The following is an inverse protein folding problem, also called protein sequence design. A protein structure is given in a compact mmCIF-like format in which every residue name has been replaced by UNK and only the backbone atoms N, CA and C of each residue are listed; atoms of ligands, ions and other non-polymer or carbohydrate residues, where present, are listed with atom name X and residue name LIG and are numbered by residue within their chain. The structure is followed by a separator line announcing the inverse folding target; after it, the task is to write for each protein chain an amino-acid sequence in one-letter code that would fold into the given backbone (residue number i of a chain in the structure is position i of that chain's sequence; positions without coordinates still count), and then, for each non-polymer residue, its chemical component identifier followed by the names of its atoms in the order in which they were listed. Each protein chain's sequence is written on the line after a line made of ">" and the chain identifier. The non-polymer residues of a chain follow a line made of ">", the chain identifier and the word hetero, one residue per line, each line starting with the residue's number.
data_IF_763025299258
#
_entry.id   IF_763025299258
#
_cell.length_a   1.000
_cell.length_b   1.000
_cell.length_c   1.000
_cell.angle_alpha   90.00
_cell.angle_beta   90.00
_cell.angle_gamma   90.00
#
_symmetry.space_group_name_H-M   'P 1'
#
loop_
_entity.id
_entity.type
_entity.pdbx_description
1 polymer ?
#
# COMPACT_ATOMS: atom_id res chain seq x y z
N UNK A 1 41.33 7.89 2.88
CA UNK A 1 40.31 9.47 2.83
C UNK A 1 38.99 9.10 3.66
N UNK A 2 38.81 9.28 4.63
CA UNK A 2 38.14 9.54 5.86
C UNK A 2 36.92 10.84 5.58
N UNK A 3 35.93 10.16 4.81
CA UNK A 3 35.19 11.54 4.52
C UNK A 3 33.79 10.84 5.51
N UNK A 4 33.14 11.52 6.45
CA UNK A 4 32.35 11.37 7.96
C UNK A 4 31.24 12.80 7.38
N UNK A 5 29.93 11.80 7.03
CA UNK A 5 28.78 13.09 7.13
C UNK A 5 27.53 12.22 7.93
N UNK A 6 27.35 12.53 9.20
CA UNK A 6 26.26 12.47 10.07
C UNK A 6 25.02 12.98 9.48
N UNK A 7 23.99 12.03 9.33
CA UNK A 7 22.47 12.57 8.67
C UNK A 7 21.79 13.31 10.08
N UNK A 8 21.66 14.22 10.07
CA UNK A 8 20.76 15.33 10.84
C UNK A 8 19.35 14.73 10.17
N UNK A 9 18.74 13.95 11.19
CA UNK A 9 17.00 14.05 11.14
C UNK A 9 17.27 14.92 12.17
N UNK A 10 15.62 15.81 11.69
CA UNK A 10 15.62 16.95 12.29
C UNK A 10 13.58 16.58 12.67
N UNK A 11 13.35 16.33 13.81
CA UNK A 11 12.06 15.85 14.03
C UNK A 11 11.23 17.35 14.19
N UNK A 12 10.25 17.46 13.81
CA UNK A 12 9.31 18.74 13.86
C UNK A 12 8.56 18.12 15.43
N UNK A 13 8.95 19.09 16.19
CA UNK A 13 7.99 19.24 17.40
C UNK A 13 6.49 19.56 17.57
N UNK A 14 5.96 18.67 17.94
CA UNK A 14 4.10 18.84 18.45
C UNK A 14 4.87 19.40 19.45
N UNK A 15 4.34 20.44 20.06
CA UNK A 15 4.30 21.63 21.31
C UNK A 15 2.60 21.20 21.88
N UNK A 16 2.86 20.33 22.62
CA UNK A 16 1.42 20.69 23.38
C UNK A 16 1.51 21.08 24.60
N UNK A 17 0.96 22.54 24.55
CA UNK A 17 0.55 23.25 25.81
C UNK A 17 -0.15 23.05 26.80
N UNK A 18 0.26 22.76 27.91
CA UNK A 18 -0.84 22.42 29.14
C UNK A 18 -1.33 23.38 29.88
N UNK A 19 -2.70 23.72 30.01
CA UNK A 19 -3.01 25.08 30.89
C UNK A 19 -2.41 24.91 32.64
N UNK A 20 -1.56 25.88 32.94
CA UNK A 20 -1.48 26.37 34.36
C UNK A 20 -2.39 27.41 35.21
N UNK A 21 -2.99 27.38 35.86
CA UNK A 21 -3.64 28.66 36.66
C UNK A 21 -2.53 29.24 37.22
N UNK A 22 -2.42 30.54 37.23
CA UNK A 22 -1.77 31.46 38.48
C UNK A 22 -2.85 32.81 38.68
N UNK A 23 -3.67 32.69 40.18
CA UNK A 23 -4.40 33.72 40.47
C UNK A 23 -3.75 34.61 40.78
N UNK A 24 -3.96 36.27 40.31
CA UNK A 24 -4.06 37.32 41.60
C UNK A 24 -2.81 37.79 41.13
N UNK A 25 -2.41 39.22 40.77
CA UNK A 25 -2.48 40.27 41.96
C UNK A 25 -2.98 41.21 41.28
N UNK A 26 -3.38 42.64 42.40
CA UNK A 26 -3.54 44.05 42.05
C UNK A 26 -3.05 45.11 41.16
N UNK A 27 -3.54 45.44 39.55
CA UNK A 27 -3.08 46.97 39.34
C UNK A 27 -3.83 47.69 39.85
N UNK A 28 -2.85 48.85 40.51
CA UNK A 28 -2.95 50.30 40.85
C UNK A 28 -3.76 50.99 39.97
N UNK A 29 -4.78 52.23 40.13
CA UNK A 29 -5.34 53.01 39.52
C UNK A 29 -3.92 54.17 39.32
N UNK A 30 -3.61 54.34 38.49
CA UNK A 30 -3.04 55.68 37.18
C UNK A 30 -4.06 56.99 36.31
N UNK A 31 -3.75 58.09 36.62
CA UNK A 31 -4.87 58.69 36.36
C UNK A 31 -5.09 59.46 34.83
N UNK A 32 -5.72 59.10 34.48
CA UNK A 32 -6.07 60.29 33.01
C UNK A 32 -4.98 60.88 32.14
N UNK A 33 -5.45 60.32 30.89
CA UNK A 33 -4.54 61.34 29.82
C UNK A 33 -6.11 61.14 28.67
N UNK A 34 -6.59 62.28 28.98
CA UNK A 34 -8.13 62.67 27.94
C UNK A 34 -7.34 62.46 26.35
N UNK A 35 -7.44 61.31 25.93
CA UNK A 35 -7.25 61.77 24.32
C UNK A 35 -8.88 61.58 23.72
N UNK A 36 -9.21 62.54 23.13
CA UNK A 36 -10.46 62.09 22.15
C UNK A 36 -10.80 61.28 21.14
N UNK A 37 -10.51 60.11 21.43
CA UNK A 37 -10.34 59.01 20.36
C UNK A 37 -11.88 58.86 19.92
N UNK A 38 -12.13 59.42 18.65
CA UNK A 38 -13.19 59.23 17.74
C UNK A 38 -13.68 57.97 17.82
N UNK A 39 -14.60 57.49 18.60
CA UNK A 39 -15.59 56.95 18.83
C UNK A 39 -16.79 56.79 17.59
N UNK A 40 -16.16 56.86 16.15
CA UNK A 40 -17.28 56.78 15.31
C UNK A 40 -16.76 55.94 14.08
N UNK A 41 -16.84 54.31 14.39
CA UNK A 41 -17.16 53.19 13.62
C UNK A 41 -17.41 52.13 14.42
N UNK A 42 -18.47 52.08 15.35
CA UNK A 42 -19.22 51.16 16.29
C UNK A 42 -20.79 51.21 15.54
N UNK A 43 -21.19 50.76 14.66
CA UNK A 43 -22.59 50.62 14.34
C UNK A 43 -22.73 51.27 13.16
N UNK A 44 -22.32 50.81 11.76
CA UNK A 44 -23.10 51.56 10.33
C UNK A 44 -22.97 50.46 9.39
N UNK A 45 -23.65 49.56 9.28
CA UNK A 45 -23.85 48.84 8.06
C UNK A 45 -23.88 49.07 6.87
N UNK A 46 -22.68 48.66 5.97
CA UNK A 46 -22.42 48.92 4.91
C UNK A 46 -21.83 47.60 4.78
N UNK A 47 -23.22 46.76 4.28
CA UNK A 47 -22.73 45.03 3.86
C UNK A 47 -22.45 45.28 2.71
N UNK A 48 -22.13 46.26 2.06
CA UNK A 48 -21.58 46.09 0.52
C UNK A 48 -19.65 45.75 0.59
N UNK A 49 -19.62 44.71 -0.44
CA UNK A 49 -18.10 43.79 -0.09
C UNK A 49 -17.46 45.01 -1.21
N UNK A 50 -15.95 44.99 -1.45
CA UNK A 50 -15.36 46.00 -2.18
C UNK A 50 -14.92 45.06 -3.40
N UNK A 51 -14.79 45.78 -4.49
CA UNK A 51 -14.50 45.04 -5.51
C UNK A 51 -13.65 43.91 -5.53
N UNK A 52 -12.62 43.57 -5.11
CA UNK A 52 -11.69 43.12 -4.74
C UNK A 52 -12.24 41.57 -3.61
N UNK A 53 -13.15 41.77 -2.89
CA UNK A 53 -13.61 41.20 -2.35
C UNK A 53 -14.68 40.67 -2.89
N UNK A 54 -15.24 41.09 -3.64
CA UNK A 54 -16.25 40.07 -4.82
C UNK A 54 -15.71 39.66 -5.92
N UNK A 55 -14.20 39.45 -6.46
CA UNK A 55 -13.31 38.85 -6.70
C UNK A 55 -12.99 37.64 -6.35
N UNK A 56 -12.87 38.00 -4.81
CA UNK A 56 -12.24 36.85 -4.21
C UNK A 56 -13.33 35.79 -3.92
N UNK A 57 -14.99 36.42 -3.91
CA UNK A 57 -15.78 34.89 -3.49
C UNK A 57 -16.10 34.72 -4.69
N UNK A 58 -16.17 35.07 -5.79
CA UNK A 58 -15.42 34.42 -7.08
C UNK A 58 -15.07 33.04 -7.54
N UNK A 59 -13.52 33.40 -7.01
CA UNK A 59 -13.04 33.02 -7.38
C UNK A 59 -12.78 31.51 -6.25
N UNK A 60 -13.67 31.66 -5.06
CA UNK A 60 -14.01 30.44 -4.02
C UNK A 60 -15.52 29.93 -4.64
N UNK A 61 -16.08 30.17 -6.04
CA UNK A 61 -17.28 29.59 -5.93
C UNK A 61 -18.47 29.95 -5.43
N UNK A 62 -17.88 31.14 -4.38
CA UNK A 62 -18.76 31.37 -3.62
C UNK A 62 -19.67 32.67 -4.08
N UNK A 63 -20.98 32.97 -3.09
CA UNK A 63 -21.83 33.97 -3.30
C UNK A 63 -21.12 35.37 -2.91
N UNK A 64 -22.22 36.83 -2.70
CA UNK A 64 -21.43 38.02 -2.08
C UNK A 64 -21.97 37.78 -0.65
N UNK A 65 -23.09 37.08 -0.71
CA UNK A 65 -23.46 36.89 0.66
C UNK A 65 -22.99 35.78 1.59
N UNK A 66 -22.07 34.53 1.04
CA UNK A 66 -21.46 34.10 1.36
C UNK A 66 -20.12 34.64 2.33
N UNK A 67 -19.32 35.43 1.53
CA UNK A 67 -18.54 36.08 1.88
C UNK A 67 -18.64 36.85 3.34
N UNK A 68 -19.40 37.74 2.76
CA UNK A 68 -20.20 38.29 3.89
C UNK A 68 -20.42 37.81 4.91
N UNK A 69 -20.89 36.28 5.04
CA UNK A 69 -20.73 35.19 6.40
C UNK A 69 -19.37 34.69 6.94
N UNK A 70 -18.78 34.68 5.61
CA UNK A 70 -17.10 33.85 5.86
C UNK A 70 -16.28 35.27 6.63
N UNK A 71 -16.54 36.63 6.29
CA UNK A 71 -15.83 37.43 7.24
C UNK A 71 -16.50 37.79 8.48
N UNK A 72 -18.10 37.78 8.68
CA UNK A 72 -18.27 37.58 10.49
C UNK A 72 -17.17 36.02 10.86
N UNK A 73 -17.84 35.34 10.40
CA UNK A 73 -17.07 34.07 10.98
C UNK A 73 -15.75 34.75 11.35
N UNK A 74 -14.71 34.83 10.47
CA UNK A 74 -13.74 35.13 10.74
C UNK A 74 -13.12 36.26 11.80
N UNK A 75 -13.88 37.10 11.72
CA UNK A 75 -14.06 38.27 12.79
C UNK A 75 -14.50 37.80 14.35
N UNK A 76 -14.62 36.66 14.50
CA UNK A 76 -14.91 35.39 15.90
C UNK A 76 -14.36 34.61 16.16
N UNK A 77 -14.61 34.07 16.87
CA UNK A 77 -13.04 32.85 17.53
C UNK A 77 -12.73 32.02 16.38
N UNK A 78 -13.47 31.78 15.53
CA UNK A 78 -13.27 31.00 14.24
C UNK A 78 -11.30 31.60 13.66
N UNK A 79 -11.74 33.00 13.34
CA UNK A 79 -10.66 33.26 12.93
C UNK A 79 -9.00 33.07 14.37
N UNK A 80 -9.55 33.57 15.04
CA UNK A 80 -8.30 33.65 16.25
C UNK A 80 -7.62 31.82 16.38
N UNK A 81 -8.68 30.96 16.14
CA UNK A 81 -8.41 29.74 16.03
C UNK A 81 -7.56 29.28 14.67
N UNK A 82 -8.06 29.50 13.77
CA UNK A 82 -7.56 29.21 12.42
C UNK A 82 -7.46 30.29 11.81
N UNK A 83 -6.18 31.21 11.84
CA UNK A 83 -5.92 32.55 11.03
C UNK A 83 -6.01 32.00 9.70
N UNK A 84 -6.37 32.15 8.12
CA UNK A 84 -6.14 32.20 6.76
C UNK A 84 -6.90 30.84 6.63
N UNK A 85 -7.38 29.88 7.22
CA UNK A 85 -8.73 29.15 6.96
C UNK A 85 -9.19 29.61 5.44
N UNK A 86 -9.27 28.40 4.47
CA UNK A 86 -10.30 28.73 3.17
C UNK A 86 -11.58 28.75 3.99
N UNK A 87 -12.38 30.09 2.91
CA UNK A 87 -13.59 30.61 2.95
C UNK A 87 -14.68 29.69 2.84
N UNK A 88 -14.31 27.98 2.21
CA UNK A 88 -15.07 27.50 1.86
C UNK A 88 -15.34 26.44 3.25
N UNK A 89 -14.23 26.02 3.57
CA UNK A 89 -13.96 25.49 4.61
C UNK A 89 -14.42 25.79 6.32
N UNK A 90 -14.04 27.44 6.37
CA UNK A 90 -14.38 28.01 7.16
C UNK A 90 -16.61 27.86 7.11
N UNK A 91 -16.51 28.44 6.62
CA UNK A 91 -18.38 28.64 6.27
C UNK A 91 -18.77 26.89 6.39
N UNK A 92 -17.82 25.67 5.73
CA UNK A 92 -18.92 24.89 6.46
C UNK A 92 -18.70 23.93 7.57
N UNK A 93 -17.87 24.29 7.47
CA UNK A 93 -17.83 23.65 9.69
C UNK A 93 -18.40 24.93 10.48
N UNK A 94 -18.69 25.55 10.17
CA UNK A 94 -19.49 26.83 11.19
C UNK A 94 -21.02 26.84 10.84
N UNK A 95 -21.44 25.85 9.67
CA UNK A 95 -22.81 26.04 9.12
C UNK A 95 -23.98 25.21 9.72
N UNK A 96 -24.89 25.67 10.34
CA UNK A 96 -25.61 25.34 10.91
C UNK A 96 -26.97 24.18 10.01
N UNK A 97 -27.46 24.90 9.20
CA UNK A 97 -28.31 24.27 8.44
C UNK A 97 -27.95 23.09 7.50
N UNK A 98 -28.12 21.75 7.57
CA UNK A 98 -27.65 20.98 6.77
C UNK A 98 -27.68 21.00 4.91
N UNK A 99 -28.94 21.90 4.81
CA UNK A 99 -28.56 22.20 3.54
C UNK A 99 -27.76 23.31 2.72
N UNK A 100 -27.43 23.80 3.29
CA UNK A 100 -26.40 24.91 3.20
C UNK A 100 -24.90 24.50 3.63
N UNK A 101 -24.98 23.30 4.44
CA UNK A 101 -23.54 22.52 4.80
C UNK A 101 -23.20 21.63 3.45
N UNK A 102 -24.43 21.37 2.64
CA UNK A 102 -24.34 20.34 1.87
C UNK A 102 -24.06 21.17 0.51
N UNK A 103 -24.24 22.11 0.39
CA UNK A 103 -24.05 23.01 -0.42
C UNK A 103 -22.61 23.74 -0.46
N UNK A 104 -21.71 23.95 0.77
CA UNK A 104 -20.79 24.36 0.74
C UNK A 104 -19.59 23.37 0.89
N UNK A 105 -19.91 22.03 1.14
CA UNK A 105 -19.49 20.46 0.51
C UNK A 105 -19.00 20.30 -1.38
N UNK A 106 -20.40 20.75 -1.49
CA UNK A 106 -20.71 20.11 -3.01
C UNK A 106 -19.34 21.35 -3.87
N UNK A 107 -19.44 22.59 -3.23
CA UNK A 107 -18.66 23.32 -4.00
C UNK A 107 -17.26 23.41 -3.63
N UNK A 108 -17.08 22.52 -2.47
CA UNK A 108 -15.38 22.61 -2.26
C UNK A 108 -15.10 21.15 -3.13
N UNK A 109 -15.64 20.28 -3.65
CA UNK A 109 -15.11 19.19 -4.01
C UNK A 109 -15.05 19.75 -5.49
N UNK A 110 -15.89 20.46 -6.17
CA UNK A 110 -15.68 21.49 -7.66
C UNK A 110 -14.07 21.82 -7.74
N UNK A 111 -14.01 22.88 -6.53
CA UNK A 111 -12.94 23.72 -6.15
C UNK A 111 -11.73 22.56 -6.36
N UNK A 112 -11.81 21.54 -5.11
CA UNK A 112 -10.72 20.32 -5.54
C UNK A 112 -10.68 20.03 -6.00
N UNK A 113 -11.85 19.05 -7.34
CA UNK A 113 -11.17 18.27 -8.71
C UNK A 113 -10.48 19.29 -9.64
N UNK A 114 -10.81 20.66 -10.02
CA UNK A 114 -10.21 21.51 -10.38
C UNK A 114 -8.52 21.85 -10.42
N UNK A 115 -8.43 21.95 -8.66
CA UNK A 115 -7.33 22.13 -8.49
C UNK A 115 -6.51 20.89 -8.66
N UNK A 116 -6.90 19.50 -8.10
CA UNK A 116 -6.16 18.15 -8.96
C UNK A 116 -6.16 18.28 -10.10
N UNK A 117 -6.92 18.61 -11.32
CA UNK A 117 -6.74 18.63 -12.76
C UNK A 117 -5.78 19.37 -13.05
N UNK A 118 -5.69 20.89 -12.29
CA UNK A 118 -4.10 21.28 -13.23
C UNK A 118 -2.87 20.97 -12.37
N UNK A 119 -3.00 20.47 -11.28
CA UNK A 119 -1.73 19.62 -10.52
C UNK A 119 -1.22 18.48 -11.32
N UNK A 120 -2.39 17.44 -12.06
CA UNK A 120 -2.06 16.66 -13.03
C UNK A 120 -1.56 16.52 -14.00
N UNK A 121 -2.52 17.66 -14.72
CA UNK A 121 -1.78 18.63 -15.92
C UNK A 121 -0.49 18.81 -15.42
N UNK A 122 -0.12 19.57 -14.88
CA UNK A 122 1.17 19.75 -14.35
C UNK A 122 2.65 19.04 -13.99
N UNK A 123 1.48 17.72 -13.41
CA UNK A 123 2.71 16.74 -13.26
C UNK A 123 3.00 16.02 -14.70
N UNK A 124 2.40 15.78 -15.16
CA UNK A 124 2.46 15.29 -16.59
C UNK A 124 3.35 15.84 -17.36
N UNK A 125 3.70 17.15 -16.92
CA UNK A 125 4.81 17.66 -17.95
C UNK A 125 6.06 18.12 -16.72
N UNK A 126 5.78 17.92 -15.85
CA UNK A 126 6.82 17.23 -15.04
C UNK A 126 7.71 16.22 -15.31
N UNK A 127 6.79 15.21 -15.63
CA UNK A 127 7.44 13.63 -15.74
C UNK A 127 7.83 13.63 -17.13
N UNK A 128 7.42 14.30 -18.27
CA UNK A 128 7.76 14.81 -19.85
C UNK A 128 9.49 15.61 -19.66
N UNK A 129 9.28 16.17 -19.05
CA UNK A 129 10.52 17.24 -18.59
C UNK A 129 11.12 16.64 -17.96
N UNK A 130 11.32 15.84 -17.26
CA UNK A 130 12.31 14.52 -16.67
C UNK A 130 12.66 13.77 -17.72
N UNK A 131 12.01 13.49 -18.56
CA UNK A 131 12.50 12.29 -19.99
C UNK A 131 12.90 12.86 -20.83
N UNK A 132 13.01 14.68 -20.96
CA UNK A 132 13.43 14.64 -22.05
C UNK A 132 15.06 15.50 -21.25
N UNK A 133 15.21 16.16 -20.20
CA UNK A 133 15.85 16.07 -19.76
C UNK A 133 16.92 15.11 -18.59
N UNK A 134 16.63 13.91 -18.58
CA UNK A 134 17.31 12.57 -17.99
C UNK A 134 17.49 11.49 -18.36
N UNK A 135 16.13 11.57 -20.07
CA UNK A 135 16.03 9.82 -20.68
C UNK A 135 15.80 9.06 -19.42
N UNK A 136 16.25 7.83 -20.09
CA UNK A 136 15.88 6.64 -18.92
C UNK A 136 17.05 6.29 -17.65
N UNK A 137 17.62 7.58 -17.47
CA UNK A 137 18.63 7.57 -16.56
C UNK A 137 17.87 6.91 -15.21
N UNK A 138 17.89 5.91 -14.97
CA UNK A 138 17.97 5.38 -13.45
C UNK A 138 18.31 6.10 -12.30
N UNK A 139 17.00 6.65 -11.59
CA UNK A 139 17.35 7.74 -10.59
C UNK A 139 18.24 6.97 -9.23
N UNK A 140 17.39 5.53 -9.42
CA UNK A 140 18.01 4.65 -7.75
C UNK A 140 18.15 3.10 -8.93
N UNK A 141 20.21 2.82 -8.73
CA UNK A 141 20.24 1.87 -9.21
C UNK A 141 19.71 0.77 -8.28
N UNK A 142 18.68 -0.27 -8.23
CA UNK A 142 18.55 -0.91 -7.04
C UNK A 142 18.18 -2.89 -8.20
N UNK A 143 19.34 -2.68 -9.33
CA UNK A 143 19.64 -3.92 -10.29
C UNK A 143 19.85 -5.31 -9.22
N UNK A 144 21.09 -5.32 -8.77
CA UNK A 144 21.45 -5.95 -7.64
C UNK A 144 20.43 -6.23 -6.73
N UNK A 145 19.66 -5.79 -6.06
CA UNK A 145 18.59 -5.94 -5.34
C UNK A 145 17.30 -6.62 -6.01
N UNK A 146 17.53 -5.96 -6.99
CA UNK A 146 16.17 -7.20 -7.61
C UNK A 146 16.44 -8.18 -8.77
N UNK A 147 17.49 -8.69 -8.46
CA UNK A 147 18.15 -9.91 -8.48
C UNK A 147 18.37 -10.80 -7.72
N UNK A 148 18.46 -10.02 -6.84
CA UNK A 148 18.88 -11.20 -5.61
C UNK A 148 17.33 -11.68 -5.06
N UNK A 149 16.26 -10.42 -4.92
CA UNK A 149 15.27 -10.75 -4.62
C UNK A 149 14.28 -11.53 -5.51
N UNK A 150 14.71 -11.97 -6.64
CA UNK A 150 14.01 -13.05 -7.88
C UNK A 150 14.51 -14.23 -7.52
N UNK A 151 15.77 -13.82 -7.55
CA UNK A 151 17.01 -15.04 -7.38
C UNK A 151 16.08 -16.50 -5.24
N UNK A 152 16.17 -15.24 -4.35
CA UNK A 152 15.28 -15.15 -3.48
C UNK A 152 13.89 -16.46 -3.46
N UNK A 153 13.14 -15.40 -4.50
CA UNK A 153 11.84 -15.80 -4.84
C UNK A 153 11.51 -17.02 -5.34
N UNK A 154 12.76 -17.30 -6.39
CA UNK A 154 13.06 -18.27 -7.26
C UNK A 154 13.18 -20.00 -6.65
N UNK A 155 14.23 -19.36 -5.01
CA UNK A 155 14.37 -20.58 -4.49
C UNK A 155 13.62 -21.77 -4.15
N UNK A 156 13.73 -22.88 -4.62
CA UNK A 156 13.77 -23.90 -4.20
C UNK A 156 13.81 -24.16 -2.85
N UNK A 157 12.98 -24.49 -2.21
CA UNK A 157 13.30 -24.91 -0.30
C UNK A 157 13.18 -26.37 0.40
N UNK A 158 11.93 -26.97 -0.81
CA UNK A 158 12.04 -29.01 -0.64
C UNK A 158 11.64 -29.22 -1.48
N UNK A 159 11.96 -30.62 -1.62
CA UNK A 159 11.25 -31.22 -2.93
C UNK A 159 10.84 -32.56 -2.67
N UNK A 160 9.63 -32.92 -2.98
CA UNK A 160 8.94 -33.62 -2.74
C UNK A 160 8.77 -35.27 -3.50
N UNK A 161 8.73 -36.26 -2.80
CA UNK A 161 8.96 -37.48 -3.54
C UNK A 161 7.84 -38.30 -3.52
N UNK A 162 7.30 -38.38 -4.70
CA UNK A 162 6.01 -39.56 -4.40
C UNK A 162 6.59 -40.54 -5.07
N UNK A 163 6.65 -41.87 -4.27
CA UNK A 163 6.98 -43.14 -5.00
C UNK A 163 5.00 -43.82 -5.12
N UNK A 164 5.37 -44.32 -6.66
CA UNK A 164 3.66 -44.89 -6.68
C UNK A 164 3.72 -46.22 -7.68
N UNK A 165 2.99 -46.47 -7.62
CA UNK A 165 2.40 -47.47 -8.61
C UNK A 165 1.96 -46.99 -9.72
N UNK A 166 2.16 -46.90 -10.98
CA UNK A 166 1.10 -46.33 -11.92
C UNK A 166 -0.12 -47.22 -12.26
N UNK A 167 -0.45 -48.53 -11.77
CA UNK A 167 -1.82 -48.69 -11.36
C UNK A 167 -2.37 -47.94 -10.33
N UNK A 168 -1.72 -47.59 -9.72
CA UNK A 168 -2.48 -47.04 -7.94
C UNK A 168 -3.55 -45.69 -8.43
N UNK A 169 -4.54 -46.01 -8.94
CA UNK A 169 -5.35 -44.67 -9.70
C UNK A 169 -5.83 -44.36 -8.30
N UNK A 170 -7.26 -44.97 -7.84
CA UNK A 170 -8.28 -44.79 -6.91
C UNK A 170 -7.54 -44.63 -5.30
N UNK A 171 -6.66 -45.66 -5.20
CA UNK A 171 -6.26 -46.34 -3.86
C UNK A 171 -5.68 -45.34 -3.52
N UNK A 172 -4.64 -44.93 -4.88
CA UNK A 172 -3.63 -43.59 -3.80
C UNK A 172 -4.05 -42.14 -4.49
N UNK A 173 -5.26 -41.84 -5.08
CA UNK A 173 -6.18 -40.81 -5.04
C UNK A 173 -6.53 -39.47 -4.16
N UNK A 174 -6.28 -39.37 -2.91
CA UNK A 174 -6.20 -39.37 -2.01
C UNK A 174 -5.17 -38.66 -2.00
N UNK A 175 -3.85 -39.08 -1.65
CA UNK A 175 -2.89 -38.87 -1.27
C UNK A 175 -2.05 -37.55 -2.89
N UNK A 176 -1.96 -38.65 -4.04
CA UNK A 176 -1.66 -37.60 -5.27
C UNK A 176 -1.95 -36.60 -5.19
N UNK A 177 -3.79 -36.27 -5.16
CA UNK A 177 -4.35 -34.92 -4.85
C UNK A 177 -4.15 -34.33 -4.06
N UNK A 178 -3.32 -34.65 -3.08
CA UNK A 178 -3.21 -33.22 -1.82
C UNK A 178 -1.28 -33.05 -1.78
N UNK A 179 -0.87 -34.20 -2.17
CA UNK A 179 0.45 -33.68 -3.39
C UNK A 179 0.32 -32.02 -3.97
N UNK A 180 -0.08 -32.98 -5.31
CA UNK A 180 -0.36 -32.21 -6.13
C UNK A 180 -1.07 -30.35 -5.88
N UNK A 181 -1.96 -30.36 -4.75
CA UNK A 181 -2.40 -29.16 -4.01
C UNK A 181 -1.35 -28.63 -3.24
N UNK A 182 -0.69 -29.22 -2.90
CA UNK A 182 0.00 -28.67 -1.79
C UNK A 182 1.91 -28.26 -2.79
N UNK A 183 2.23 -28.26 -3.67
CA UNK A 183 3.17 -28.18 -4.11
C UNK A 183 2.82 -26.39 -4.78
N UNK A 184 4.33 -26.12 -3.68
CA UNK A 184 3.51 -24.55 -3.55
C UNK A 184 4.98 -23.39 -4.64
N UNK A 185 4.99 -22.34 -4.76
CA UNK A 185 5.98 -21.75 -5.48
C UNK A 185 7.69 -22.14 -4.95
N UNK A 186 7.81 -22.26 -4.07
CA UNK A 186 9.33 -22.53 -3.36
C UNK A 186 9.45 -24.83 -3.04
N UNK A 187 8.35 -25.18 -3.73
CA UNK A 187 8.60 -26.94 -3.82
C UNK A 187 8.46 -27.27 -5.01
N UNK A 188 9.27 -28.61 -4.76
CA UNK A 188 8.93 -29.29 -6.60
C UNK A 188 8.48 -30.49 -5.81
N UNK A 189 7.47 -31.59 -7.00
CA UNK A 189 7.36 -32.58 -6.76
C UNK A 189 8.01 -33.83 -7.94
N UNK A 190 8.41 -34.19 -7.70
CA UNK A 190 9.12 -35.41 -8.04
C UNK A 190 8.65 -36.12 -8.30
N UNK A 191 7.91 -37.50 -9.05
CA UNK A 191 6.88 -38.37 -9.34
C UNK A 191 8.06 -39.90 -9.66
N UNK A 192 8.20 -40.60 -8.98
CA UNK A 192 8.85 -41.95 -9.17
C UNK A 192 7.85 -43.40 -9.62
N UNK A 193 7.92 -43.56 -10.30
CA UNK A 193 7.06 -45.25 -11.01
C UNK A 193 8.05 -45.67 -10.26
N UNK A 194 7.32 -47.14 -10.09
CA UNK A 194 7.63 -48.25 -10.00
C UNK A 194 9.04 -48.40 -11.00
N UNK A 195 10.50 -49.52 -10.11
CA UNK A 195 10.62 -49.73 -11.85
C UNK A 195 10.49 -50.96 -12.90
N UNK A 196 10.71 -49.69 -14.12
CA UNK A 196 9.77 -51.10 -15.11
C UNK A 196 8.50 -50.46 -15.62
N UNK A 197 7.83 -49.25 -14.95
CA UNK A 197 6.67 -48.61 -16.01
C UNK A 197 7.10 -48.29 -16.85
N UNK A 198 6.69 -48.15 -17.96
CA UNK A 198 6.54 -47.65 -19.32
C UNK A 198 6.21 -46.21 -19.16
N UNK A 199 7.01 -45.70 -19.83
CA UNK A 199 6.31 -43.96 -19.91
C UNK A 199 5.17 -43.75 -20.57
N UNK A 200 5.04 -44.47 -21.11
CA UNK A 200 3.08 -44.43 -21.90
C UNK A 200 1.78 -44.28 -20.76
N UNK A 201 2.79 -45.59 -19.25
CA UNK A 201 1.89 -45.72 -18.49
C UNK A 201 1.90 -44.32 -17.72
N UNK A 202 3.03 -44.07 -17.17
CA UNK A 202 3.20 -42.77 -16.46
C UNK A 202 2.28 -40.98 -16.82
N UNK A 203 2.49 -41.33 -18.61
CA UNK A 203 1.73 -40.22 -19.33
C UNK A 203 0.07 -40.61 -18.99
N UNK A 204 -0.33 -41.88 -18.89
CA UNK A 204 -1.66 -41.51 -18.35
C UNK A 204 -2.27 -41.89 -16.92
N UNK A 205 -1.09 -41.89 -16.27
CA UNK A 205 -1.72 -41.43 -14.78
C UNK A 205 -1.52 -39.88 -14.32
N UNK A 206 -0.55 -39.29 -15.32
CA UNK A 206 -0.50 -38.17 -15.05
C UNK A 206 -1.72 -37.16 -15.62
N UNK A 207 -1.99 -37.89 -16.87
CA UNK A 207 -3.32 -37.19 -17.59
C UNK A 207 -5.01 -37.26 -16.39
N UNK A 208 -4.58 -38.58 -15.71
CA UNK A 208 -5.37 -38.84 -14.56
C UNK A 208 -5.85 -38.15 -13.55
N UNK A 209 -4.72 -37.89 -12.89
CA UNK A 209 -4.39 -36.87 -11.94
C UNK A 209 -4.69 -35.32 -12.65
N UNK A 210 -4.34 -35.05 -13.91
CA UNK A 210 -4.88 -33.40 -14.35
C UNK A 210 -3.50 -32.91 -14.45
N UNK A 211 -2.61 -33.27 -14.54
CA UNK A 211 -1.00 -32.52 -14.26
C UNK A 211 -0.68 -31.77 -15.60
N UNK A 212 -1.07 -30.52 -15.19
CA UNK A 212 -0.62 -29.60 -16.89
C UNK A 212 0.54 -29.69 -16.81
N UNK A 213 1.13 -30.67 -18.77
CA UNK A 213 2.29 -30.80 -19.35
C UNK A 213 2.94 -29.13 -18.96
N UNK A 214 2.52 -27.92 -18.95
CA UNK A 214 3.26 -27.31 -18.62
C UNK A 214 4.07 -27.08 -17.18
N UNK A 215 3.92 -27.56 -16.39
CA UNK A 215 4.50 -27.25 -15.03
C UNK A 215 5.33 -28.74 -14.78
N UNK A 216 4.99 -29.82 -16.10
CA UNK A 216 6.34 -30.87 -16.24
C UNK A 216 7.47 -30.21 -17.14
N UNK A 217 6.98 -29.55 -18.20
CA UNK A 217 7.56 -28.60 -19.13
C UNK A 217 9.16 -27.61 -18.17
N UNK A 218 8.17 -27.23 -17.63
CA UNK A 218 9.11 -26.09 -16.35
C UNK A 218 9.71 -27.03 -15.08
N UNK A 219 9.63 -28.13 -15.11
CA UNK A 219 10.25 -29.10 -14.34
C UNK A 219 9.82 -29.16 -12.45
N UNK A 220 8.83 -27.86 -12.52
CA UNK A 220 7.96 -27.67 -11.30
C UNK A 220 7.13 -28.97 -10.87
N UNK A 221 6.87 -30.18 -11.33
CA UNK A 221 6.79 -31.54 -11.08
C UNK A 221 7.72 -32.16 -12.44
N UNK A 222 7.86 -33.22 -11.90
CA UNK A 222 8.92 -34.26 -12.86
C UNK A 222 8.37 -35.56 -12.38
N UNK A 223 8.11 -36.12 -13.87
CA UNK A 223 7.69 -38.07 -13.77
C UNK A 223 8.82 -38.63 -14.40
N UNK A 224 9.34 -39.78 -13.41
CA UNK A 224 10.38 -40.38 -13.59
C UNK A 224 10.28 -41.93 -13.37
N UNK A 225 10.73 -42.78 -14.25
CA UNK A 225 10.24 -43.84 -14.86
C UNK A 225 11.81 -45.02 -14.62
N UNK A 226 12.45 -44.22 -13.93
CA UNK A 226 13.58 -45.19 -13.88
C UNK A 226 14.20 -44.87 -12.73
N UNK A 227 15.13 -46.02 -11.77
CA UNK A 227 15.33 -46.42 -10.62
C UNK A 227 16.23 -45.60 -9.44
N UNK A 228 16.84 -44.75 -9.83
CA UNK A 228 17.99 -43.85 -9.49
C UNK A 228 17.87 -43.47 -7.84
N UNK A 229 16.97 -42.71 -7.79
CA UNK A 229 16.24 -42.13 -6.73
C UNK A 229 15.60 -43.50 -5.81
N UNK A 230 14.91 -44.71 -5.94
CA UNK A 230 14.50 -46.30 -5.59
C UNK A 230 16.08 -46.62 -5.00
N UNK A 231 16.73 -46.56 -5.18
CA UNK A 231 18.22 -47.32 -4.66
C UNK A 231 18.87 -46.68 -3.84
N UNK A 232 18.48 -45.04 -3.92
CA UNK A 232 19.48 -44.15 -3.15
C UNK A 232 18.98 -43.87 -1.76
N UNK A 233 17.02 -44.09 -1.61
CA UNK A 233 16.45 -43.96 -0.19
C UNK A 233 15.97 -45.49 0.10
N UNK A 234 16.39 -46.72 -1.11
CA UNK A 234 15.96 -47.93 0.06
C UNK A 234 14.96 -48.34 0.07
N UNK A 235 13.93 -47.47 -1.13
CA UNK A 235 12.38 -47.40 -0.73
C UNK A 235 11.92 -48.71 -1.29
N UNK A 236 11.09 -49.44 -0.55
CA UNK A 236 10.56 -50.73 -1.26
C UNK A 236 9.32 -50.59 -1.69
N UNK A 237 9.09 -51.38 -2.87
CA UNK A 237 7.98 -51.45 -3.82
C UNK A 237 6.89 -52.14 -3.14
N UNK A 238 7.00 -52.67 -1.64
CA UNK A 238 5.76 -53.69 -1.23
C UNK A 238 4.69 -52.49 -0.25
N UNK A 239 5.33 -51.64 -0.07
CA UNK A 239 4.52 -49.91 0.79
C UNK A 239 4.31 -48.85 0.03
N UNK A 240 3.55 -49.38 -0.91
CA UNK A 240 3.21 -47.76 -2.05
C UNK A 240 1.89 -47.51 -1.49
N UNK A 241 1.47 -46.11 -1.86
CA UNK A 241 1.88 -45.04 -2.21
C UNK A 241 3.12 -44.65 -1.16
N UNK A 242 4.46 -43.92 -1.24
CA UNK A 242 5.38 -43.81 -0.11
C UNK A 242 5.63 -41.75 -0.69
N UNK A 243 5.63 -40.58 0.21
CA UNK A 243 6.55 -39.45 0.73
C UNK A 243 7.37 -39.36 1.56
N UNK A 244 7.90 -38.64 0.24
CA UNK A 244 9.38 -38.11 1.09
C UNK A 244 9.85 -36.52 0.80
N UNK A 245 10.33 -35.77 2.19
CA UNK A 245 10.25 -34.46 1.42
C UNK A 245 11.91 -34.50 1.69
N UNK A 246 12.39 -33.58 1.33
CA UNK A 246 14.03 -33.32 1.52
C UNK A 246 13.89 -31.65 1.55
N UNK A 247 14.38 -31.26 2.49
CA UNK A 247 15.08 -30.06 2.91
C UNK A 247 16.24 -29.85 1.75
N UNK A 248 16.21 -28.89 0.80
CA UNK A 248 17.23 -28.31 0.04
C UNK A 248 18.57 -27.92 0.61
N UNK A 249 18.29 -27.14 1.82
CA UNK A 249 19.07 -26.49 2.43
C UNK A 249 20.02 -27.41 3.00
N UNK A 250 19.39 -28.13 4.13
CA UNK A 250 20.10 -28.96 4.86
C UNK A 250 20.48 -30.49 4.26
N UNK A 251 19.65 -30.55 3.15
CA UNK A 251 19.83 -32.40 2.68
C UNK A 251 19.12 -33.22 3.61
N UNK A 252 18.32 -32.64 4.66
CA UNK A 252 17.71 -33.75 5.37
C UNK A 252 16.36 -34.38 4.83
N UNK A 253 16.47 -35.52 4.50
CA UNK A 253 15.41 -36.50 3.66
C UNK A 253 14.39 -36.96 5.03
N UNK A 254 13.28 -36.39 4.97
CA UNK A 254 11.78 -37.32 6.03
C UNK A 254 10.43 -37.59 5.08
N UNK A 255 10.37 -39.14 5.69
CA UNK A 255 9.18 -39.85 5.13
C UNK A 255 8.15 -39.13 6.15
N UNK A 256 7.27 -38.75 4.84
CA UNK A 256 6.10 -38.13 5.83
C UNK A 256 4.63 -38.84 5.68
N UNK A 257 4.41 -39.83 4.12
CA UNK A 257 3.55 -40.67 3.86
C UNK A 257 4.42 -42.01 3.60
N UNK A 258 3.71 -43.70 3.86
CA UNK A 258 3.77 -45.04 4.39
C UNK A 258 4.09 -45.55 5.48
N UNK A 259 4.13 -46.49 5.58
CA UNK A 259 4.90 -47.61 6.55
C UNK A 259 6.39 -48.11 6.53
#
# INVERSE_FOLDING_TARGET
>A
MRLNTKSRIVPALFALAIAGNVSGQSISRMATQDSDVDLTDLSGTNKSLSTEEKSQAKKWSLTESDWLKYKEIMSGPRGIWSPGLDPITALGVSETDPAERRRYADIWMEVETRRIELELAFERERMAAGKRLHGDQKRINNDAWIEAWKKKQAQVTSVINLFVDASCLEECSSVAKSLLRSVGNKSKLDIYFKPGTPESEAAVWATYFQIDPKVVATRHITLNVHASKWKELKISTDSLPQVWVEDVATGEVTQTHGN
#
